data_IF_087486387698
#
_entry.id   IF_087486387698
#
_cell.length_a   1.000
_cell.length_b   1.000
_cell.length_c   1.000
_cell.angle_alpha   90.00
_cell.angle_beta   90.00
_cell.angle_gamma   90.00
#
_symmetry.space_group_name_H-M   'P 1'
#
loop_
_entity.id
_entity.type
_entity.pdbx_description
1 polymer ?
#
# COMPACT_ATOMS: atom_id res chain seq x y z
N UNK A 1 16.35 13.04 -0.34
CA UNK A 1 16.46 12.72 1.00
C UNK A 1 16.02 14.06 1.23
N UNK A 2 14.36 14.00 2.32
CA UNK A 2 14.07 15.40 2.48
C UNK A 2 14.50 15.05 4.22
N UNK A 3 15.00 16.26 4.77
CA UNK A 3 15.58 15.97 6.02
C UNK A 3 14.98 17.19 7.17
N UNK A 4 14.18 16.60 8.18
CA UNK A 4 13.36 17.98 9.30
C UNK A 4 14.53 18.07 9.69
N UNK A 5 14.92 19.43 9.70
CA UNK A 5 15.51 20.14 10.88
C UNK A 5 14.54 20.72 11.95
N UNK A 6 15.35 20.29 13.48
CA UNK A 6 14.22 20.67 14.45
C UNK A 6 15.43 21.83 15.43
N UNK A 7 15.15 22.92 15.69
CA UNK A 7 16.44 23.61 16.29
C UNK A 7 15.00 23.58 17.89
N UNK A 8 16.37 23.15 19.11
CA UNK A 8 15.74 23.13 20.16
C UNK A 8 16.86 24.41 20.93
N UNK A 9 15.90 25.51 21.46
CA UNK A 9 17.27 26.39 22.47
C UNK A 9 17.29 25.82 23.46
N UNK A 10 18.18 25.56 23.96
CA UNK A 10 18.40 25.16 25.16
C UNK A 10 17.90 26.45 26.44
N UNK A 11 17.26 26.34 27.27
CA UNK A 11 16.83 27.05 28.62
C UNK A 11 17.91 27.13 29.10
N UNK A 12 18.91 26.34 29.50
CA UNK A 12 19.77 26.59 30.63
C UNK A 12 21.48 27.33 30.09
N UNK A 13 21.89 27.42 28.63
CA UNK A 13 23.00 28.06 28.19
C UNK A 13 22.65 28.71 26.97
N UNK A 14 21.22 28.82 26.99
CA UNK A 14 20.98 29.42 25.22
C UNK A 14 21.32 29.16 24.11
N UNK A 15 22.33 27.96 23.89
CA UNK A 15 22.12 27.47 22.71
C UNK A 15 21.53 26.83 21.85
N UNK A 16 21.62 26.88 20.58
CA UNK A 16 20.89 26.26 20.02
C UNK A 16 21.50 24.85 19.57
N UNK A 17 20.29 23.32 19.85
CA UNK A 17 20.80 22.33 18.95
C UNK A 17 19.66 21.68 18.02
N UNK A 18 20.66 21.66 16.89
CA UNK A 18 19.78 21.01 15.53
C UNK A 18 19.90 19.85 15.53
N UNK A 19 18.52 19.11 15.48
CA UNK A 19 18.81 17.75 15.49
C UNK A 19 17.99 17.44 14.02
N UNK A 20 18.68 16.49 13.19
CA UNK A 20 18.64 16.50 12.09
C UNK A 20 17.52 14.50 12.07
N UNK A 21 16.27 14.63 11.48
CA UNK A 21 15.75 13.77 11.51
C UNK A 21 15.69 13.19 9.95
N UNK A 22 15.76 12.20 9.36
CA UNK A 22 14.91 11.36 8.22
C UNK A 22 13.41 11.98 8.15
N UNK A 23 12.67 12.17 7.64
CA UNK A 23 11.47 12.26 6.85
C UNK A 23 10.81 11.21 7.03
N UNK A 24 9.26 10.89 7.91
CA UNK A 24 8.82 10.17 7.63
C UNK A 24 8.22 9.26 7.03
N UNK A 25 9.11 8.29 6.24
CA UNK A 25 8.76 7.20 5.32
C UNK A 25 7.46 6.80 5.42
N UNK A 26 6.68 6.95 4.52
CA UNK A 26 5.32 6.54 4.56
C UNK A 26 5.35 4.66 5.29
N UNK A 27 5.43 4.18 6.09
CA UNK A 27 5.59 2.85 5.93
C UNK A 27 4.02 1.81 5.34
N UNK A 28 4.49 0.91 4.34
CA UNK A 28 3.79 0.16 4.26
C UNK A 28 2.86 0.12 2.48
N UNK A 29 4.28 1.12 1.89
CA UNK A 29 4.90 0.87 0.54
C UNK A 29 5.59 -0.09 -0.14
N UNK A 30 5.29 -1.06 -0.77
CA UNK A 30 6.56 -1.83 -1.28
C UNK A 30 6.86 -0.50 -2.10
N UNK A 31 7.52 0.05 -2.27
CA UNK A 31 8.00 1.44 -2.99
C UNK A 31 9.38 1.16 -3.31
N UNK A 32 8.59 0.89 -4.94
CA UNK A 32 9.19 1.59 -6.03
C UNK A 32 9.28 0.35 -7.07
N UNK A 33 8.59 -0.63 -6.99
CA UNK A 33 8.30 -1.54 -8.14
C UNK A 33 7.08 -1.50 -8.56
N UNK A 34 7.13 -1.36 -10.29
CA UNK A 34 5.85 -1.42 -10.88
C UNK A 34 4.84 -2.66 -10.59
N UNK A 35 3.56 -2.67 -10.86
CA UNK A 35 2.77 -3.49 -10.91
C UNK A 35 3.20 -4.64 -11.85
N UNK A 36 4.07 -4.20 -12.82
CA UNK A 36 4.79 -5.23 -13.85
C UNK A 36 5.68 -6.20 -13.65
N UNK A 37 6.60 -5.38 -12.73
CA UNK A 37 7.71 -5.51 -12.28
C UNK A 37 7.56 -6.45 -10.74
N UNK A 38 6.36 -6.42 -10.38
CA UNK A 38 6.61 -7.46 -8.47
C UNK A 38 6.19 -9.27 -9.50
N UNK A 39 7.10 -9.67 -8.24
CA UNK A 39 6.89 -11.59 -8.44
C UNK A 39 5.47 -11.54 -8.39
N UNK A 40 4.57 -12.81 -8.43
CA UNK A 40 3.29 -13.36 -8.63
C UNK A 40 3.21 -13.08 -6.65
N UNK A 41 3.96 -13.78 -5.67
CA UNK A 41 3.96 -13.42 -4.15
C UNK A 41 3.88 -12.41 -4.04
N UNK A 42 4.46 -11.31 -4.35
CA UNK A 42 4.08 -9.30 -4.49
C UNK A 42 3.08 -9.19 -4.90
N UNK A 43 2.98 -9.40 -5.74
CA UNK A 43 1.56 -9.27 -6.53
C UNK A 43 0.24 -9.67 -5.58
N UNK A 44 0.50 -10.65 -4.85
CA UNK A 44 -0.70 -11.31 -4.32
C UNK A 44 -0.89 -10.31 -2.62
N UNK A 45 0.37 -9.91 -2.14
CA UNK A 45 0.52 -9.11 -1.08
C UNK A 45 0.20 -7.87 -1.46
N UNK A 46 0.56 -7.34 -2.62
CA UNK A 46 0.09 -6.07 -2.70
C UNK A 46 -1.54 -6.01 -3.21
N UNK A 47 -2.26 -7.02 -3.73
CA UNK A 47 -3.73 -7.13 -3.80
C UNK A 47 -4.06 -7.20 -2.30
N UNK A 48 -3.57 -7.95 -1.64
CA UNK A 48 -4.22 -7.53 -0.13
C UNK A 48 -4.19 -6.38 0.77
N UNK A 49 -2.80 -6.00 0.19
CA UNK A 49 -2.91 -4.64 0.96
C UNK A 49 -3.80 -3.43 0.56
N UNK A 50 -3.71 -3.15 -1.12
CA UNK A 50 -5.26 -2.24 -1.64
C UNK A 50 -6.43 -2.72 -1.07
N UNK A 51 -6.80 -3.66 -0.76
CA UNK A 51 -8.25 -4.35 -0.08
C UNK A 51 -8.38 -3.96 1.01
N UNK A 52 -7.10 -4.02 2.07
CA UNK A 52 -7.04 -3.63 3.48
C UNK A 52 -7.31 -2.01 3.32
N UNK A 53 -6.11 -1.15 2.50
CA UNK A 53 -6.20 0.58 2.79
C UNK A 53 -7.93 0.70 1.92
N UNK A 54 -8.32 -0.23 1.27
CA UNK A 54 -9.55 0.66 0.90
C UNK A 54 -10.85 0.39 1.57
N UNK A 55 -10.95 -0.92 2.61
CA UNK A 55 -11.98 -1.02 3.25
C UNK A 55 -11.65 -0.15 4.89
N UNK A 56 -10.17 -0.54 4.96
CA UNK A 56 -9.96 1.23 5.84
C UNK A 56 -10.60 2.50 5.58
N UNK A 57 -9.97 3.09 4.29
CA UNK A 57 -10.68 4.01 3.78
C UNK A 57 -12.29 4.08 3.80
N UNK A 58 -13.22 3.34 3.33
CA UNK A 58 -14.30 2.99 3.57
C UNK A 58 -14.95 3.38 5.04
N UNK A 59 -14.59 2.40 5.88
CA UNK A 59 -14.71 2.09 7.27
C UNK A 59 -14.41 3.67 8.10
N UNK A 60 -13.71 4.60 7.87
CA UNK A 60 -13.05 5.83 8.33
C UNK A 60 -14.23 6.93 7.38
N UNK A 61 -14.73 6.66 6.79
CA UNK A 61 -15.72 7.79 5.65
C UNK A 61 -15.05 8.53 5.00
N UNK A 62 -13.62 8.19 4.03
CA UNK A 62 -12.88 8.94 3.93
C UNK A 62 -13.09 9.83 3.15
N UNK A 63 -12.55 11.00 2.08
CA UNK A 63 -13.07 11.51 0.48
C UNK A 63 -13.55 10.60 -0.10
N UNK A 64 -14.42 10.93 -1.04
CA UNK A 64 -14.61 10.23 -2.37
C UNK A 64 -13.85 9.87 -3.27
N UNK A 65 -12.91 11.08 -3.37
CA UNK A 65 -11.83 10.90 -3.87
C UNK A 65 -10.64 9.84 -3.20
N UNK A 66 -10.28 10.04 -2.35
CA UNK A 66 -9.58 9.01 -1.59
C UNK A 66 -9.94 7.68 -1.60
N UNK A 67 -11.65 7.18 -1.58
CA UNK A 67 -12.11 5.87 -1.78
C UNK A 67 -11.74 5.74 -3.51
N UNK A 68 -11.94 6.18 -4.26
CA UNK A 68 -12.37 6.12 -5.77
C UNK A 68 -10.44 6.10 -6.44
N UNK A 69 -9.65 6.30 -5.82
CA UNK A 69 -8.46 6.62 -5.82
C UNK A 69 -7.63 5.25 -5.13
N UNK A 70 -7.51 4.21 -4.04
CA UNK A 70 -7.43 3.52 -3.69
C UNK A 70 -8.48 2.17 -4.55
N UNK A 71 -9.59 2.16 -4.86
CA UNK A 71 -10.20 1.29 -5.94
C UNK A 71 -9.65 1.32 -6.80
N UNK A 72 -9.38 1.91 -7.70
CA UNK A 72 -8.15 2.58 -9.10
C UNK A 72 -7.49 1.06 -8.54
N UNK A 73 -6.52 1.62 -7.51
CA UNK A 73 -5.43 0.48 -7.02
C UNK A 73 -5.52 -0.74 -7.21
N UNK A 74 -6.70 -1.45 -6.11
CA UNK A 74 -7.10 -2.39 -6.16
C UNK A 74 -7.67 -3.47 -7.75
N UNK A 75 -8.36 -2.31 -8.81
CA UNK A 75 -8.76 -2.93 -9.98
C UNK A 75 -6.98 -2.97 -10.64
N UNK A 76 -6.33 -2.28 -10.56
CA UNK A 76 -5.39 -2.53 -11.15
C UNK A 76 -4.48 -3.69 -10.97
N UNK A 77 -4.35 -3.96 -9.88
CA UNK A 77 -3.64 -5.15 -9.24
C UNK A 77 -4.12 -6.22 -9.40
N UNK A 78 -6.00 -6.18 -9.48
CA UNK A 78 -6.26 -7.61 -10.12
C UNK A 78 -6.30 -7.55 -11.64
N UNK A 79 -6.56 -6.47 -12.55
CA UNK A 79 -6.02 -6.34 -13.85
C UNK A 79 -4.44 -7.48 -14.10
N UNK A 80 -3.87 -6.90 -13.65
CA UNK A 80 -2.19 -7.59 -13.52
C UNK A 80 -2.31 -9.20 -12.99
N UNK A 81 -3.44 -9.49 -11.84
CA UNK A 81 -3.37 -10.79 -11.85
C UNK A 81 -4.04 -11.57 -13.23
N UNK A 82 -5.11 -11.25 -13.79
CA UNK A 82 -5.80 -11.36 -14.41
C UNK A 82 -5.33 -11.68 -15.71
N UNK A 83 -4.61 -11.04 -16.14
CA UNK A 83 -3.65 -10.88 -17.63
C UNK A 83 -2.44 -12.06 -17.27
N UNK A 84 -1.84 -12.04 -15.73
CA UNK A 84 -0.88 -13.33 -15.73
C UNK A 84 -1.28 -14.63 -15.87
N UNK A 85 -2.70 -14.62 -14.90
CA UNK A 85 -3.31 -15.80 -14.94
C UNK A 85 -3.93 -16.16 -16.50
N UNK A 86 -4.48 -15.22 -17.05
CA UNK A 86 -4.57 -15.04 -18.84
C UNK A 86 -3.52 -16.33 -19.50
N UNK A 87 -2.11 -15.41 -18.97
CA UNK A 87 -0.88 -15.70 -19.53
C UNK A 87 -0.16 -16.99 -19.34
N UNK A 88 -0.56 -17.51 -18.31
CA UNK A 88 0.06 -18.53 -17.55
C UNK A 88 -0.78 -19.63 -17.55
N UNK A 89 -2.14 -19.47 -18.14
CA UNK A 89 -3.54 -20.36 -18.43
C UNK A 89 -3.19 -21.89 -19.40
N UNK A 90 -2.28 -23.10 -18.63
CA UNK A 90 -2.70 -23.97 -18.86
C UNK A 90 -4.46 -24.51 -19.63
N UNK A 91 -4.46 -25.33 -20.43
CA UNK A 91 -6.33 -25.42 -20.92
C UNK A 91 -6.16 -26.42 -19.47
N UNK A 92 -7.32 -26.24 -18.94
CA UNK A 92 -8.26 -26.76 -17.31
C UNK A 92 -7.51 -26.80 -16.04
N UNK A 93 -8.13 -26.22 -15.29
CA UNK A 93 -8.73 -26.51 -14.29
C UNK A 93 -7.82 -26.05 -12.60
N UNK A 94 -8.17 -25.46 -11.88
CA UNK A 94 -8.31 -25.70 -10.75
C UNK A 94 -8.70 -24.26 -10.19
N UNK A 95 -9.93 -24.05 -9.06
CA UNK A 95 -10.26 -23.16 -8.07
C UNK A 95 -9.80 -23.47 -7.11
N UNK A 96 -9.16 -22.56 -6.58
CA UNK A 96 -8.80 -21.86 -5.18
C UNK A 96 -9.71 -20.64 -4.69
N UNK A 97 -10.85 -21.10 -4.40
CA UNK A 97 -11.80 -21.27 -3.29
C UNK A 97 -10.92 -19.37 -2.06
N UNK A 98 -11.14 -18.13 -1.70
CA UNK A 98 -11.51 -17.93 -0.63
C UNK A 98 -13.18 -17.14 -0.57
N UNK A 99 -13.28 -18.18 -0.04
CA UNK A 99 -14.85 -18.38 0.77
C UNK A 99 -14.46 -17.08 2.03
N UNK A 100 -14.71 -15.72 1.75
CA UNK A 100 -15.28 -15.25 2.90
C UNK A 100 -16.75 -15.39 3.41
N UNK A 101 -16.50 -16.73 4.39
CA UNK A 101 -17.95 -16.90 5.43
C UNK A 101 -17.93 -15.53 6.14
N UNK A 102 -18.86 -14.53 5.85
CA UNK A 102 -19.87 -13.58 6.64
C UNK A 102 -20.68 -14.46 7.71
N UNK A 103 -20.40 -14.97 8.95
CA UNK A 103 -20.65 -14.68 10.13
C UNK A 103 -21.40 -13.65 11.04
N UNK A 104 -22.87 -13.12 10.58
CA UNK A 104 -22.81 -12.45 11.68
C UNK A 104 -24.96 -12.47 12.02
#
# INVERSE_FOLDING_TARGET
MNVLTTEITCPHCEGVITIERPAPQRRGVLAGIALEDMTDEQLKIEIRNAKSVLYKAEKRNAPAETILNNQARVDAALAEKAKREAANAPAEDSAEEDVYEEEI
#
